data_IF_810668667299
#
_entry.id   IF_810668667299
#
_cell.length_a   1.000
_cell.length_b   1.000
_cell.length_c   1.000
_cell.angle_alpha   90.00
_cell.angle_beta   90.00
_cell.angle_gamma   90.00
#
_symmetry.space_group_name_H-M   'P 1'
#
loop_
_entity.id
_entity.type
_entity.pdbx_description
1 polymer ?
#
# COMPACT_ATOMS: atom_id res chain seq x y z
N UNK A 1 -39.93 -2.22 -5.66
CA UNK A 1 -40.61 -2.52 -6.54
C UNK A 1 -41.23 -3.12 -6.83
N UNK A 2 -42.26 -3.85 -8.05
CA UNK A 2 -43.08 -5.33 -8.33
C UNK A 2 -42.23 -5.95 -9.05
N UNK A 3 -42.18 -7.38 -8.96
CA UNK A 3 -41.25 -8.37 -10.09
C UNK A 3 -41.72 -8.20 -11.36
N UNK A 4 -43.19 -7.73 -11.56
CA UNK A 4 -43.58 -7.31 -12.85
C UNK A 4 -43.15 -6.13 -13.48
N UNK A 5 -42.97 -5.16 -13.00
CA UNK A 5 -42.29 -3.59 -13.55
C UNK A 5 -40.70 -3.98 -13.32
N UNK A 6 -39.84 -4.71 -12.93
CA UNK A 6 -38.59 -5.14 -12.96
C UNK A 6 -38.75 -5.62 -14.39
N UNK A 7 -39.45 -6.70 -14.85
CA UNK A 7 -39.26 -7.24 -16.23
C UNK A 7 -39.67 -6.96 -16.95
N UNK A 8 -40.14 -5.87 -17.22
CA UNK A 8 -40.56 -5.04 -17.98
C UNK A 8 -39.59 -3.81 -18.73
N UNK A 9 -39.23 -3.06 -17.57
CA UNK A 9 -38.16 -2.17 -17.65
C UNK A 9 -36.44 -3.23 -17.94
N UNK A 10 -36.40 -4.25 -17.97
CA UNK A 10 -35.30 -4.77 -18.52
C UNK A 10 -35.63 -5.34 -20.01
N UNK A 11 -37.07 -5.75 -20.33
CA UNK A 11 -37.46 -5.79 -21.66
C UNK A 11 -37.38 -4.60 -22.12
N UNK A 12 -37.47 -3.35 -22.00
CA UNK A 12 -37.37 -2.33 -22.29
C UNK A 12 -36.18 -1.68 -22.09
N UNK A 13 -34.98 -2.64 -21.87
CA UNK A 13 -33.57 -1.79 -21.72
C UNK A 13 -32.89 -1.02 -20.94
N UNK A 14 -33.88 -0.47 -20.28
CA UNK A 14 -33.91 0.49 -19.08
C UNK A 14 -33.26 -0.02 -17.71
N UNK A 15 -32.98 -1.01 -17.48
CA UNK A 15 -31.89 -1.64 -16.73
C UNK A 15 -31.62 -3.03 -17.89
N UNK A 16 -29.89 -2.87 -17.83
CA UNK A 16 -29.51 -4.13 -18.36
C UNK A 16 -29.37 -5.38 -17.76
N UNK A 17 -28.94 -5.17 -16.23
CA UNK A 17 -29.10 -6.69 -15.34
C UNK A 17 -29.67 -6.17 -13.98
N UNK A 18 -29.83 -6.93 -13.23
CA UNK A 18 -30.40 -7.55 -12.19
C UNK A 18 -29.65 -8.54 -11.37
N UNK A 19 -28.82 -7.66 -10.15
CA UNK A 19 -28.13 -8.88 -9.41
C UNK A 19 -28.68 -9.04 -8.21
N UNK A 20 -29.23 -10.33 -7.61
CA UNK A 20 -29.59 -10.26 -6.46
C UNK A 20 -28.66 -10.64 -5.68
N UNK A 21 -28.57 -9.91 -4.47
CA UNK A 21 -27.33 -9.76 -3.24
C UNK A 21 -28.03 -11.32 -2.25
N UNK A 22 -27.49 -12.17 -2.58
CA UNK A 22 -27.27 -13.25 -1.89
C UNK A 22 -26.50 -12.70 -0.32
N UNK A 23 -26.82 -12.81 0.53
CA UNK A 23 -26.21 -12.62 1.94
C UNK A 23 -26.05 -14.36 2.09
N UNK A 24 -24.65 -14.61 1.65
CA UNK A 24 -23.74 -15.52 2.51
C UNK A 24 -23.01 -15.24 3.26
N UNK A 25 -23.82 -16.15 4.20
CA UNK A 25 -23.26 -16.12 5.81
C UNK A 25 -20.96 -15.86 5.34
N UNK A 26 -20.70 -15.15 5.59
CA UNK A 26 -19.58 -14.67 6.11
C UNK A 26 -18.71 -15.71 7.13
N UNK A 27 -18.11 -17.04 6.11
CA UNK A 27 -17.76 -17.89 6.91
C UNK A 27 -16.74 -17.48 8.20
N UNK A 28 -16.58 -17.45 9.30
CA UNK A 28 -15.82 -16.80 10.38
C UNK A 28 -14.46 -17.02 10.25
N UNK A 29 -13.78 -17.39 9.39
CA UNK A 29 -12.63 -17.84 8.88
C UNK A 29 -11.96 -17.15 8.11
N UNK A 30 -12.62 -15.62 7.81
CA UNK A 30 -11.78 -14.13 7.37
C UNK A 30 -10.69 -13.98 7.64
N UNK A 31 -10.52 -14.06 8.81
CA UNK A 31 -9.79 -13.61 10.23
C UNK A 31 -8.45 -14.68 10.38
N UNK A 32 -9.05 -16.02 10.26
CA UNK A 32 -8.02 -17.05 11.02
C UNK A 32 -7.09 -16.89 9.97
N UNK A 33 -6.10 -16.30 10.80
CA UNK A 33 -4.35 -15.80 10.13
C UNK A 33 -3.71 -17.69 10.14
N UNK A 34 -3.91 -18.52 9.38
CA UNK A 34 -2.91 -19.20 9.29
C UNK A 34 -1.60 -19.22 9.96
N UNK A 35 -1.74 -19.82 10.69
CA UNK A 35 -0.18 -20.01 11.54
C UNK A 35 1.24 -20.76 10.65
N UNK A 36 1.32 -20.29 9.22
CA UNK A 36 2.20 -20.77 8.22
C UNK A 36 3.80 -21.56 8.92
N UNK A 37 4.14 -22.23 9.13
CA UNK A 37 5.40 -22.25 9.40
C UNK A 37 6.68 -21.16 8.93
N UNK A 38 7.58 -21.50 9.62
CA UNK A 38 8.33 -20.09 9.87
C UNK A 38 9.11 -20.49 8.23
N UNK A 39 9.59 -21.60 8.34
CA UNK A 39 10.17 -21.63 6.43
C UNK A 39 9.48 -21.47 5.49
N UNK A 40 7.59 -22.01 5.70
CA UNK A 40 7.03 -21.82 4.61
C UNK A 40 6.55 -19.99 4.25
N UNK A 41 6.88 -19.58 5.19
CA UNK A 41 6.37 -17.91 5.59
C UNK A 41 7.72 -17.23 4.94
N UNK A 42 8.91 -18.02 4.71
CA UNK A 42 9.86 -16.96 4.81
C UNK A 42 9.96 -17.40 3.13
N UNK A 43 9.86 -18.69 2.51
CA UNK A 43 10.08 -19.15 0.92
C UNK A 43 8.93 -18.12 0.57
N UNK A 44 7.38 -18.07 1.42
CA UNK A 44 6.72 -17.01 0.11
C UNK A 44 7.02 -15.67 0.39
N UNK A 45 7.30 -15.14 1.41
CA UNK A 45 7.87 -13.55 1.30
C UNK A 45 9.38 -13.88 0.31
N UNK A 46 10.19 -14.13 0.28
CA UNK A 46 11.14 -14.12 -0.95
C UNK A 46 10.37 -14.54 -2.37
N UNK A 47 9.24 -15.57 -2.40
CA UNK A 47 8.63 -15.43 -3.70
C UNK A 47 8.14 -14.35 -4.18
N UNK A 48 7.78 -13.07 -2.88
CA UNK A 48 6.94 -11.83 -3.19
C UNK A 48 7.81 -10.52 -3.23
N UNK A 49 8.93 -11.35 -3.04
CA UNK A 49 9.71 -10.06 -2.85
C UNK A 49 10.19 -9.11 -3.28
N UNK A 50 10.67 -7.99 -3.42
CA UNK A 50 10.41 -6.71 -4.52
C UNK A 50 11.42 -7.07 -5.75
N UNK A 51 12.45 -8.17 -5.22
CA UNK A 51 12.92 -8.57 -6.19
C UNK A 51 12.69 -10.04 -7.27
N UNK A 52 11.62 -10.43 -6.53
CA UNK A 52 10.70 -11.31 -7.69
C UNK A 52 10.06 -10.81 -7.91
N UNK A 53 9.44 -9.59 -7.88
CA UNK A 53 8.30 -8.73 -8.33
C UNK A 53 8.76 -8.10 -9.93
N UNK A 54 9.95 -7.62 -9.62
CA UNK A 54 10.51 -7.11 -10.64
C UNK A 54 11.24 -8.31 -12.11
N UNK A 55 11.49 -9.33 -11.82
CA UNK A 55 11.87 -10.43 -12.55
C UNK A 55 10.58 -11.22 -12.97
N UNK A 56 9.49 -11.16 -12.60
CA UNK A 56 8.58 -11.36 -12.99
C UNK A 56 8.00 -10.35 -14.14
N UNK A 57 7.08 -10.63 -14.82
CA UNK A 57 6.31 -9.56 -15.70
C UNK A 57 5.86 -8.57 -15.75
N UNK A 58 5.98 -8.21 -13.70
CA UNK A 58 5.48 -6.76 -13.61
C UNK A 58 6.61 -5.82 -13.69
N UNK A 59 7.46 -6.16 -14.37
CA UNK A 59 8.60 -5.19 -14.19
C UNK A 59 8.39 -3.54 -15.34
N UNK A 60 7.21 -3.44 -15.61
CA UNK A 60 7.02 -2.31 -16.27
C UNK A 60 5.94 -1.56 -14.54
N UNK A 61 4.97 -2.18 -13.90
CA UNK A 61 4.80 -1.70 -12.73
C UNK A 61 5.83 -1.26 -11.59
N UNK A 62 6.87 -2.32 -11.72
CA UNK A 62 8.14 -2.23 -10.69
C UNK A 62 8.81 -0.86 -11.02
N UNK A 63 9.02 -0.71 -12.28
CA UNK A 63 9.92 0.56 -13.13
C UNK A 63 9.09 1.84 -11.77
N UNK A 64 7.51 2.08 -11.93
CA UNK A 64 6.79 3.08 -11.76
C UNK A 64 6.85 3.26 -10.36
N UNK A 65 7.42 2.46 -9.49
CA UNK A 65 7.57 2.20 -8.05
C UNK A 65 8.83 2.58 -7.89
N UNK A 66 10.18 2.34 -8.54
CA UNK A 66 11.14 2.54 -7.98
C UNK A 66 11.61 3.27 -7.36
N UNK A 67 11.21 4.32 -7.18
CA UNK A 67 11.35 6.07 -6.24
C UNK A 67 11.21 5.47 -4.66
N UNK A 68 9.88 4.49 -4.77
CA UNK A 68 8.99 4.30 -3.01
C UNK A 68 10.11 2.99 -2.65
N UNK A 69 10.49 2.34 -3.50
CA UNK A 69 10.95 0.98 -3.11
C UNK A 69 12.79 1.07 -3.97
N UNK A 70 13.61 1.70 -3.09
CA UNK A 70 14.97 2.04 -3.64
C UNK A 70 15.50 0.94 -3.02
N UNK A 71 16.23 0.16 -4.43
CA UNK A 71 17.42 -1.29 -3.86
C UNK A 71 18.37 -0.59 -2.86
N UNK A 72 18.60 0.42 -3.13
CA UNK A 72 20.43 1.89 -2.75
C UNK A 72 19.39 2.73 -2.78
N UNK A 73 19.48 2.98 -1.35
CA UNK A 73 19.25 4.64 -0.54
C UNK A 73 19.92 5.47 -1.27
N UNK A 74 19.08 6.04 -2.49
CA UNK A 74 20.44 7.19 -2.95
C UNK A 74 20.58 8.24 -2.29
N UNK A 75 21.62 8.97 -2.57
CA UNK A 75 22.39 10.30 -1.34
C UNK A 75 21.30 11.35 -1.96
N UNK A 76 20.28 11.56 -3.27
CA UNK A 76 19.82 12.04 -3.81
C UNK A 76 18.14 12.61 -3.32
N UNK A 77 17.53 13.28 -3.57
CA UNK A 77 16.23 13.80 -2.52
C UNK A 77 15.10 12.67 -3.53
N UNK A 78 14.10 12.12 -3.20
CA UNK A 78 12.64 11.29 -4.46
C UNK A 78 12.43 12.58 -4.57
N UNK A 79 11.28 12.62 -5.65
CA UNK A 79 11.43 13.57 -6.42
C UNK A 79 9.93 14.21 -5.36
N UNK A 80 9.82 15.35 -5.85
CA UNK A 80 8.74 16.18 -4.82
C UNK A 80 6.93 15.45 -5.79
N UNK A 81 6.49 14.29 -5.05
CA UNK A 81 5.33 14.30 -4.82
C UNK A 81 4.37 15.38 -5.14
N UNK A 82 4.63 16.38 -4.29
CA UNK A 82 3.84 17.61 -4.15
C UNK A 82 2.95 17.00 -3.12
N UNK A 83 2.97 16.24 -1.86
CA UNK A 83 2.64 16.57 -0.91
C UNK A 83 3.62 17.22 0.25
N UNK A 84 3.16 18.26 0.56
CA UNK A 84 3.90 18.85 1.72
C UNK A 84 3.37 18.57 2.99
N UNK A 85 4.30 18.49 3.88
CA UNK A 85 3.26 18.41 5.53
C UNK A 85 3.93 19.95 5.75
N UNK A 86 2.30 20.53 6.32
CA UNK A 86 2.90 21.14 6.99
C UNK A 86 2.33 21.23 8.42
N UNK A 87 3.68 22.07 9.57
CA UNK A 87 3.89 21.71 10.83
C UNK A 87 3.18 23.21 11.58
N UNK A 88 1.98 22.44 12.21
CA UNK A 88 1.02 23.89 12.47
C UNK A 88 1.99 24.40 13.87
N UNK A 89 2.24 25.44 14.42
CA UNK A 89 3.05 25.52 15.75
C UNK A 89 2.16 26.62 15.81
N UNK A 90 1.85 26.45 17.15
CA UNK A 90 0.44 27.15 18.04
C UNK A 90 1.21 28.49 18.24
N UNK A 91 0.62 29.45 18.03
CA UNK A 91 0.91 31.19 18.34
C UNK A 91 1.82 31.17 19.59
N UNK A 92 3.18 31.95 19.71
CA UNK A 92 3.94 31.81 20.82
C UNK A 92 4.83 30.77 21.33
N UNK A 93 4.52 29.92 20.49
CA UNK A 93 5.85 28.71 20.66
C UNK A 93 7.39 29.27 19.85
N UNK A 94 8.37 28.99 20.55
CA UNK A 94 9.24 29.50 20.46
C UNK A 94 10.32 28.07 19.70
N UNK A 95 11.02 28.17 18.71
CA UNK A 95 11.49 26.97 18.52
C UNK A 95 13.09 26.55 19.27
N UNK A 96 12.91 25.31 19.61
CA UNK A 96 13.87 24.37 20.78
C UNK A 96 15.64 24.61 19.63
N UNK A 97 16.19 25.02 20.35
CA UNK A 97 17.47 25.50 19.93
C UNK A 97 18.22 23.86 20.67
N UNK A 98 19.01 22.89 19.96
CA UNK A 98 19.36 21.81 21.05
C UNK A 98 20.88 22.26 20.26
N UNK A 99 21.85 22.21 21.69
CA UNK A 99 23.01 22.20 21.22
C UNK A 99 23.88 21.09 20.81
N UNK A 100 24.25 20.59 19.47
CA UNK A 100 24.93 19.82 19.49
C UNK A 100 26.22 18.97 20.03
N UNK A 101 26.05 17.66 20.50
CA UNK A 101 26.95 17.48 21.16
C UNK A 101 28.22 17.16 20.15
N UNK A 102 29.72 17.18 21.05
CA UNK A 102 30.46 16.85 20.11
C UNK A 102 30.46 15.54 20.32
N UNK A 103 30.44 14.98 18.23
CA UNK A 103 30.80 13.61 17.36
C UNK A 103 32.33 13.70 17.97
N UNK A 104 32.21 12.10 17.98
CA UNK A 104 33.76 11.90 18.20
C UNK A 104 34.34 11.37 16.64
N UNK A 105 35.55 12.10 16.59
CA UNK A 105 35.84 11.64 15.01
C UNK A 105 36.39 9.57 14.91
N UNK A 106 35.70 9.53 13.95
CA UNK A 106 36.61 7.74 13.60
C UNK A 106 37.85 8.14 13.25
N UNK A 107 38.72 7.40 13.67
CA UNK A 107 39.70 7.26 12.98
C UNK A 107 39.98 6.47 11.84
N UNK A 108 40.18 6.92 10.58
CA UNK A 108 40.50 6.16 9.48
C UNK A 108 41.80 4.95 9.91
N UNK A 109 41.48 3.71 9.63
CA UNK A 109 42.64 2.66 9.63
C UNK A 109 43.32 3.09 8.41
#
# INVERSE_FOLDING_TARGET
MSKKMLKRSLAKGKLLQICAIVEKSIDEDINTAEVLDEKTRTEMFDEQSCYALRTNLLNESANEYADTFPYKVSGELPSDKGIRHEIDVAPGTKYCIKRQWRRQKKKSV
#
